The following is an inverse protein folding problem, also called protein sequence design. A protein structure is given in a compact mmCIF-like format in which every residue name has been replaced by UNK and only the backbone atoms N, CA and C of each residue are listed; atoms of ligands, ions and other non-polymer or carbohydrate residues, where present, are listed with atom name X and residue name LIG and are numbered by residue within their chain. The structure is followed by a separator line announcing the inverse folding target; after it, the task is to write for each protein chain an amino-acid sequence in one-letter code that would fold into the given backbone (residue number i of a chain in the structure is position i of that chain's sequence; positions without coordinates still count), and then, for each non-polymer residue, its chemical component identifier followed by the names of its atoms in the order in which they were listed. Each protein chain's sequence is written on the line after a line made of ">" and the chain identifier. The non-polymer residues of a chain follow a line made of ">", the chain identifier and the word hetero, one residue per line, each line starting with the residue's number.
data_IF_832348451917
#
_entry.id   IF_832348451917
#
_cell.length_a   1.000
_cell.length_b   1.000
_cell.length_c   1.000
_cell.angle_alpha   90.00
_cell.angle_beta   90.00
_cell.angle_gamma   90.00
#
_symmetry.space_group_name_H-M   'P 1'
#
loop_
_entity.id
_entity.type
_entity.pdbx_description
1 polymer ?
#
# COMPACT_ATOMS: atom_id res chain seq x y z
N UNK A 1 3.00 9.69 -15.92
CA UNK A 1 4.14 9.33 -14.72
C UNK A 1 4.17 7.88 -14.69
N UNK A 2 5.33 6.66 -14.90
CA UNK A 2 4.56 5.41 -14.70
C UNK A 2 4.76 4.93 -12.43
N UNK A 3 4.09 4.80 -11.78
CA UNK A 3 3.92 4.45 -10.69
C UNK A 3 5.22 3.60 -10.24
N UNK A 4 5.53 3.42 -9.11
CA UNK A 4 6.17 2.58 -8.59
C UNK A 4 6.08 1.12 -7.90
N UNK A 5 6.38 0.10 -8.55
CA UNK A 5 6.20 -1.09 -8.40
C UNK A 5 6.47 -1.82 -7.46
N UNK A 6 6.19 -2.50 -6.63
CA UNK A 6 6.98 -3.26 -5.20
C UNK A 6 6.05 -4.51 -5.73
N UNK A 7 6.68 -5.59 -5.58
CA UNK A 7 5.81 -7.08 -5.02
C UNK A 7 6.19 -7.35 -3.51
N UNK A 8 4.65 -7.73 -3.00
CA UNK A 8 4.33 -8.11 -1.70
C UNK A 8 4.12 -9.62 -2.00
N UNK A 9 4.76 -10.66 -0.82
CA UNK A 9 4.50 -11.95 -0.25
C UNK A 9 3.06 -12.03 -0.09
N UNK A 10 2.13 -12.97 -0.58
CA UNK A 10 0.92 -13.82 -0.67
C UNK A 10 0.52 -13.58 1.11
N UNK A 11 1.73 -14.31 1.93
CA UNK A 11 1.67 -14.58 3.18
C UNK A 11 1.19 -13.45 3.89
N UNK A 12 2.43 -12.20 3.87
CA UNK A 12 2.27 -10.86 3.98
C UNK A 12 0.74 -10.15 3.97
N UNK A 13 0.24 -10.28 2.46
CA UNK A 13 -0.63 -9.61 2.31
C UNK A 13 -2.14 -9.85 3.07
N UNK A 14 -2.26 -11.70 3.41
CA UNK A 14 -3.21 -12.25 4.05
C UNK A 14 -3.05 -11.77 5.72
N UNK A 15 -2.30 -11.45 6.14
CA UNK A 15 -2.10 -10.87 7.40
C UNK A 15 -2.26 -9.22 7.78
N UNK A 16 -2.17 -8.58 6.56
CA UNK A 16 -2.21 -7.04 6.37
C UNK A 16 -3.51 -6.45 6.29
N UNK A 17 -4.46 -7.54 5.21
CA UNK A 17 -5.42 -7.59 5.08
C UNK A 17 -6.77 -7.69 6.24
N UNK A 18 -6.40 -8.69 7.09
CA UNK A 18 -6.97 -8.65 7.96
C UNK A 18 -7.11 -7.91 9.31
N UNK A 19 -6.02 -7.03 9.09
CA UNK A 19 -5.25 -6.56 10.25
C UNK A 19 -6.67 -5.29 10.68
N UNK A 20 -6.92 -5.07 11.87
CA UNK A 20 -8.46 -3.77 12.19
C UNK A 20 -7.41 -2.65 11.99
N UNK A 21 -6.33 -2.20 12.13
CA UNK A 21 -5.40 -1.02 11.92
C UNK A 21 -5.05 -0.64 10.65
N UNK A 22 -4.92 0.44 9.83
CA UNK A 22 -4.60 0.79 8.64
C UNK A 22 -3.03 0.35 8.54
N UNK A 23 -2.76 -0.68 7.36
CA UNK A 23 -1.29 -1.07 6.94
C UNK A 23 -1.44 -0.49 5.53
N UNK A 24 -0.35 0.68 6.07
CA UNK A 24 0.51 1.81 4.94
C UNK A 24 1.86 1.24 4.91
N UNK A 25 1.58 0.63 3.11
CA UNK A 25 3.06 0.19 2.61
C UNK A 25 3.85 1.56 2.80
N UNK A 26 5.48 1.56 2.78
CA UNK A 26 6.13 2.53 2.63
C UNK A 26 7.49 2.27 2.16
N UNK A 27 7.82 2.17 0.51
CA UNK A 27 8.64 2.27 -0.20
C UNK A 27 9.77 3.49 -0.24
N UNK A 28 10.79 3.46 0.27
CA UNK A 28 12.19 4.60 0.36
C UNK A 28 13.04 4.46 -1.37
N UNK A 29 12.74 4.76 -1.98
CA UNK A 29 13.58 5.00 -3.06
C UNK A 29 14.94 6.29 -2.60
N UNK A 30 15.74 5.08 -3.02
CA UNK A 30 17.53 5.89 -1.81
C UNK A 30 18.24 6.90 -3.35
N UNK A 31 17.98 6.59 -4.31
CA UNK A 31 18.41 7.42 -5.55
C UNK A 31 17.57 8.55 -5.21
N UNK A 32 16.51 8.80 -5.38
CA UNK A 32 15.99 10.25 -5.00
C UNK A 32 16.20 10.63 -3.94
N UNK A 33 15.71 9.91 -2.80
CA UNK A 33 15.91 10.14 -1.38
C UNK A 33 14.33 10.60 -1.27
N UNK A 34 13.16 9.80 -1.72
CA UNK A 34 11.75 10.71 -1.59
C UNK A 34 11.44 9.31 -0.92
N UNK A 35 10.45 8.64 -0.21
CA UNK A 35 9.63 7.65 0.47
C UNK A 35 8.61 7.69 -0.64
N UNK A 36 7.63 6.79 -0.93
CA UNK A 36 6.16 6.60 -1.16
C UNK A 36 5.15 5.77 -0.71
N UNK A 37 3.88 5.98 -0.31
CA UNK A 37 3.57 5.09 0.91
C UNK A 37 1.96 4.98 -0.06
N UNK A 38 1.68 3.63 0.32
CA UNK A 38 -0.34 3.23 0.29
C UNK A 38 -0.65 2.46 0.94
N UNK A 39 -2.17 2.96 0.83
CA UNK A 39 -2.61 2.38 2.32
C UNK A 39 -3.63 0.78 1.10
N UNK A 40 -3.00 -0.14 1.95
CA UNK A 40 -3.44 -1.31 1.35
C UNK A 40 -4.78 -1.70 1.66
N UNK A 41 -4.75 -2.12 2.41
CA UNK A 41 -6.64 -2.51 2.62
C UNK A 41 -7.37 -1.95 1.70
N UNK A 42 -7.24 -0.42 1.55
CA UNK A 42 -8.40 0.51 0.82
C UNK A 42 -7.77 0.61 -1.10
N UNK A 43 -6.30 0.06 -1.38
CA UNK A 43 -5.62 -0.60 -2.49
C UNK A 43 -6.57 -1.33 -2.76
N UNK A 44 -6.70 -2.51 -2.42
CA UNK A 44 -7.40 -3.84 -2.81
C UNK A 44 -8.82 -3.69 -2.93
N UNK A 45 -9.57 -2.71 -1.83
CA UNK A 45 -10.62 -2.76 -1.81
C UNK A 45 -11.44 -2.17 -3.60
N UNK A 46 -10.90 -1.29 -3.83
CA UNK A 46 -10.79 -0.41 -4.58
C UNK A 46 -10.55 -1.31 -5.93
N UNK A 47 -9.61 -2.49 -5.77
CA UNK A 47 -9.02 -3.09 -7.31
C UNK A 47 -10.49 -3.86 -7.76
N UNK A 48 -11.59 -3.72 -8.68
CA UNK A 48 -12.24 -4.55 -9.36
C UNK A 48 -11.80 -5.80 -9.70
N UNK A 49 -12.42 -6.96 -9.26
CA UNK A 49 -12.37 -8.57 -9.08
C UNK A 49 -11.19 -8.86 -8.31
N UNK A 50 -9.89 -8.20 -7.55
CA UNK A 50 -9.36 -8.87 -6.77
C UNK A 50 -9.77 -9.71 -5.43
N UNK A 51 -9.18 -10.91 -5.67
CA UNK A 51 -9.83 -11.74 -4.85
C UNK A 51 -8.43 -12.28 -3.95
N UNK A 52 -8.27 -12.09 -3.00
CA UNK A 52 -7.07 -13.08 -2.37
C UNK A 52 -6.60 -14.15 -2.59
N UNK A 53 -7.69 -15.04 -2.60
CA UNK A 53 -8.03 -16.74 -3.17
C UNK A 53 -7.00 -17.07 -4.38
N UNK A 54 -7.30 -16.12 -5.09
CA UNK A 54 -6.67 -16.51 -6.38
C UNK A 54 -4.91 -15.59 -6.58
N UNK A 55 -4.77 -15.24 -5.97
CA UNK A 55 -3.28 -14.57 -5.99
C UNK A 55 -2.28 -15.95 -5.83
N UNK A 56 -1.29 -15.65 -7.37
CA UNK A 56 -0.26 -16.48 -6.45
C UNK A 56 0.94 -16.37 -5.27
N UNK A 57 1.76 -16.86 -5.63
CA UNK A 57 3.00 -16.54 -4.21
C UNK A 57 3.30 -15.26 -3.75
N UNK A 58 2.92 -13.79 -4.62
CA UNK A 58 3.06 -12.72 -4.48
C UNK A 58 2.23 -11.53 -5.35
N UNK A 59 1.96 -10.14 -5.04
CA UNK A 59 1.35 -9.66 -6.33
C UNK A 59 2.40 -7.96 -6.28
N UNK A 60 2.13 -7.85 -7.59
CA UNK A 60 2.60 -6.21 -7.48
C UNK A 60 1.82 -5.13 -7.26
N UNK A 61 1.71 -4.44 -6.59
CA UNK A 61 1.27 -3.42 -6.04
C UNK A 61 1.48 -1.99 -7.01
N UNK A 62 1.37 -1.32 -6.98
CA UNK A 62 1.81 0.48 -8.09
C UNK A 62 1.13 1.13 -6.98
N UNK A 63 2.70 1.77 -6.52
CA UNK A 63 2.34 2.97 -5.45
C UNK A 63 2.67 4.81 -6.49
N UNK A 64 1.24 4.97 -6.46
CA UNK A 64 1.48 6.50 -7.65
C UNK A 64 2.82 7.09 -6.87
N UNK A 65 3.10 7.97 -7.97
CA UNK A 65 4.49 8.93 -7.72
C UNK A 65 3.69 10.24 -7.16
N UNK A 66 1.97 10.20 -6.91
CA UNK A 66 1.76 11.69 -6.36
C UNK A 66 1.81 11.20 -4.62
N UNK A 67 1.99 9.94 -4.19
CA UNK A 67 1.65 9.62 -2.73
C UNK A 67 3.32 9.64 -2.51
N UNK A 68 3.64 11.16 -2.12
CA UNK A 68 5.05 11.07 -1.48
C UNK A 68 4.39 10.93 -0.08
N UNK A 69 5.32 10.38 1.05
CA UNK A 69 5.51 10.36 2.22
C UNK A 69 5.97 11.58 2.83
N UNK A 70 4.84 12.62 3.46
CA UNK A 70 5.37 13.81 4.32
C UNK A 70 4.56 14.17 5.33
N UNK A 71 4.50 14.98 5.74
CA UNK A 71 3.69 15.43 7.40
C UNK A 71 2.39 15.43 7.36
N UNK A 72 1.75 16.00 6.06
CA UNK A 72 0.57 15.81 5.57
C UNK A 72 -0.09 14.27 5.23
N UNK A 73 0.95 13.17 4.34
CA UNK A 73 0.66 11.76 4.72
C UNK A 73 0.33 11.40 5.98
N UNK A 74 1.27 11.53 6.75
CA UNK A 74 0.83 11.25 7.83
C UNK A 74 -0.28 11.36 9.12
N UNK A 75 -0.65 12.97 8.82
CA UNK A 75 -1.91 13.24 9.47
C UNK A 75 -3.15 12.41 8.74
N UNK A 76 -3.05 11.97 7.53
CA UNK A 76 -4.45 11.61 6.99
C UNK A 76 -3.80 10.01 7.22
N UNK A 77 -3.40 9.73 7.60
CA UNK A 77 -2.83 8.13 8.46
C UNK A 77 -4.01 8.31 9.70
N UNK A 78 -3.75 9.06 10.81
CA UNK A 78 -3.88 9.27 11.61
C UNK A 78 -5.92 9.27 11.63
N UNK A 79 -6.21 9.93 10.59
CA UNK A 79 -7.69 9.80 10.32
C UNK A 79 -7.92 8.34 9.84
N UNK A 80 -7.29 7.24 9.23
CA UNK A 80 -8.01 6.11 9.00
C UNK A 80 -8.01 5.10 10.26
N UNK A 81 -7.39 5.52 10.91
CA UNK A 81 -7.72 4.77 12.66
C UNK A 81 -9.20 4.98 12.92
N UNK A 82 -10.07 6.33 12.55
CA UNK A 82 -11.02 7.11 13.36
C UNK A 82 -12.21 6.36 12.55
N UNK A 83 -11.93 5.64 11.55
CA UNK A 83 -12.97 5.12 10.32
C UNK A 83 -13.64 3.85 11.29
#
# INVERSE_FOLDING_TARGET
>A
MNPVAFSLARSDLELWLFEPMPCILIVYDAQLNIAYWLYLQAYFENLPGFDLSNIGESVTVHLPKTNILNQEAVKKFAQYRSQ
#
